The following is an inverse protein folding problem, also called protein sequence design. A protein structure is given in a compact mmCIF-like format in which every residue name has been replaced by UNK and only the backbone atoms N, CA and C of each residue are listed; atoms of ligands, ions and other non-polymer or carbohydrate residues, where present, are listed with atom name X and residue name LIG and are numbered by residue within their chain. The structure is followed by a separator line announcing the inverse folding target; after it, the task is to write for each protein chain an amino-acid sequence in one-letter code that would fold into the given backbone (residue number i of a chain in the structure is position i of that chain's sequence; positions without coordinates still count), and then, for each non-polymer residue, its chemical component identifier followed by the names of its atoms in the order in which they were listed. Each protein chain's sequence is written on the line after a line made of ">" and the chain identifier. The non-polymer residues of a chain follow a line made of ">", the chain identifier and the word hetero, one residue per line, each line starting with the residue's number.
data_IF_561116356049
#
_entry.id   IF_561116356049
#
_cell.length_a   1.000
_cell.length_b   1.000
_cell.length_c   1.000
_cell.angle_alpha   90.00
_cell.angle_beta   90.00
_cell.angle_gamma   90.00
#
_symmetry.space_group_name_H-M   'P 1'
#
loop_
_entity.id
_entity.type
_entity.pdbx_description
1 polymer ?
#
# COMPACT_ATOMS: atom_id res chain seq x y z
N UNK A 1 -32.53 -34.94 -40.87
CA UNK A 1 -30.83 -34.49 -41.45
C UNK A 1 -30.36 -33.30 -40.57
N UNK A 2 -30.38 -33.41 -39.03
CA UNK A 2 -30.36 -31.99 -38.38
C UNK A 2 -28.34 -32.19 -37.78
N UNK A 3 -27.86 -31.49 -38.87
CA UNK A 3 -26.28 -31.02 -38.46
C UNK A 3 -26.42 -30.41 -37.06
N UNK A 4 -26.74 -31.54 -35.98
CA UNK A 4 -25.84 -31.21 -34.60
C UNK A 4 -24.44 -31.92 -34.20
N UNK A 5 -24.06 -31.01 -34.35
CA UNK A 5 -22.57 -30.97 -33.13
C UNK A 5 -20.88 -31.39 -33.48
N UNK A 6 -20.19 -29.59 -33.59
CA UNK A 6 -19.27 -29.54 -33.11
C UNK A 6 -19.63 -28.11 -32.35
N UNK A 7 -19.66 -28.20 -31.01
CA UNK A 7 -18.92 -26.75 -30.08
C UNK A 7 -18.06 -26.46 -30.50
N UNK A 8 -17.55 -25.49 -31.46
CA UNK A 8 -16.43 -25.30 -32.14
C UNK A 8 -15.33 -24.75 -31.37
N UNK A 9 -13.69 -25.52 -32.12
CA UNK A 9 -13.07 -25.49 -31.19
C UNK A 9 -12.38 -24.69 -30.65
N UNK A 10 -12.51 -23.37 -30.87
CA UNK A 10 -12.33 -21.82 -31.09
C UNK A 10 -12.65 -21.84 -29.52
N UNK A 11 -14.01 -22.02 -28.91
CA UNK A 11 -14.87 -21.62 -27.99
C UNK A 11 -13.97 -22.74 -26.37
N UNK A 12 -13.18 -23.42 -26.90
CA UNK A 12 -12.39 -24.50 -25.99
C UNK A 12 -10.67 -23.57 -25.69
N UNK A 13 -10.38 -23.51 -26.72
CA UNK A 13 -9.22 -22.76 -27.12
C UNK A 13 -9.70 -21.10 -26.20
N UNK A 14 -10.57 -20.38 -25.98
CA UNK A 14 -11.10 -19.38 -25.33
C UNK A 14 -11.31 -19.59 -23.93
N UNK A 15 -11.53 -20.70 -23.85
CA UNK A 15 -12.05 -21.05 -22.41
C UNK A 15 -10.41 -21.41 -21.94
N UNK A 16 -9.72 -21.91 -22.43
CA UNK A 16 -8.66 -22.56 -21.95
C UNK A 16 -7.67 -21.14 -21.90
N UNK A 17 -7.44 -20.48 -22.64
CA UNK A 17 -7.02 -19.13 -22.48
C UNK A 17 -7.38 -17.98 -21.17
N UNK A 18 -8.76 -18.25 -21.19
CA UNK A 18 -9.21 -17.59 -20.29
C UNK A 18 -8.71 -18.01 -18.60
N UNK A 19 -8.42 -19.50 -18.14
CA UNK A 19 -7.45 -19.82 -17.36
C UNK A 19 -6.45 -19.11 -16.95
N UNK A 20 -5.84 -18.55 -15.49
CA UNK A 20 -5.14 -17.66 -15.51
C UNK A 20 -3.99 -18.52 -15.36
N UNK A 21 -2.76 -18.55 -16.31
CA UNK A 21 -1.70 -19.12 -16.31
C UNK A 21 -0.87 -18.95 -15.35
N UNK A 22 -1.03 -18.15 -13.98
CA UNK A 22 -0.20 -17.96 -13.50
C UNK A 22 -0.81 -16.96 -11.91
N UNK A 23 -2.42 -17.31 -11.93
CA UNK A 23 -3.52 -16.68 -11.41
C UNK A 23 -3.82 -15.04 -11.49
N UNK A 24 -3.30 -15.02 -12.60
CA UNK A 24 -3.27 -13.27 -13.05
C UNK A 24 -4.17 -13.54 -14.59
N UNK A 25 -5.54 -13.08 -14.60
CA UNK A 25 -5.96 -12.46 -15.40
C UNK A 25 -5.37 -11.86 -16.63
N UNK A 26 -5.19 -11.89 -17.68
CA UNK A 26 -4.66 -11.50 -18.82
C UNK A 26 -5.34 -10.46 -18.80
N UNK A 27 -5.88 -9.01 -18.84
CA UNK A 27 -6.66 -8.01 -18.90
C UNK A 27 -6.32 -7.46 -20.39
N UNK A 28 -7.13 -7.40 -21.27
CA UNK A 28 -6.78 -6.83 -22.63
C UNK A 28 -6.73 -5.55 -22.43
N UNK A 29 -5.94 -4.95 -23.56
CA UNK A 29 -5.22 -3.54 -23.28
C UNK A 29 -6.89 -2.37 -24.01
N UNK A 30 -7.69 -3.14 -24.28
CA UNK A 30 -9.19 -2.55 -24.44
C UNK A 30 -9.84 -2.46 -23.71
N UNK A 31 -9.92 -3.15 -22.66
CA UNK A 31 -10.70 -3.53 -21.70
C UNK A 31 -11.66 -2.50 -20.98
N UNK A 32 -12.70 -2.39 -21.41
CA UNK A 32 -13.68 -1.06 -20.96
C UNK A 32 -14.52 -1.23 -19.30
N UNK A 33 -14.73 -0.41 -19.14
CA UNK A 33 -15.98 -0.18 -18.05
C UNK A 33 -16.69 1.01 -17.96
N UNK A 34 -17.95 0.44 -17.75
CA UNK A 34 -19.07 1.81 -17.87
C UNK A 34 -19.40 2.56 -16.82
N UNK A 35 -19.13 3.78 -16.61
CA UNK A 35 -18.06 4.90 -16.02
C UNK A 35 -19.49 5.16 -15.15
N UNK A 36 -20.81 4.75 -15.44
CA UNK A 36 -21.74 5.07 -14.59
C UNK A 36 -22.06 4.04 -13.72
N UNK A 37 -21.40 3.42 -13.61
CA UNK A 37 -21.33 1.92 -12.53
C UNK A 37 -20.49 2.48 -11.31
N UNK A 38 -19.58 3.50 -11.36
CA UNK A 38 -18.69 4.06 -10.44
C UNK A 38 -19.17 5.70 -10.28
N UNK A 39 -19.12 6.02 -8.91
CA UNK A 39 -19.10 6.95 -8.45
C UNK A 39 -17.33 7.89 -8.53
N UNK A 40 -17.74 9.09 -8.90
CA UNK A 40 -16.55 9.83 -9.03
C UNK A 40 -15.46 9.93 -7.58
N UNK A 41 -16.57 10.21 -6.83
CA UNK A 41 -16.20 10.56 -5.28
C UNK A 41 -15.61 9.35 -5.07
N UNK A 42 -15.85 8.41 -5.01
CA UNK A 42 -15.01 6.64 -4.97
C UNK A 42 -14.45 6.43 -5.87
N UNK A 43 -14.28 6.76 -6.91
CA UNK A 43 -13.01 6.13 -7.83
C UNK A 43 -12.77 7.44 -8.66
N UNK A 44 -11.84 8.40 -8.23
CA UNK A 44 -11.32 9.53 -9.04
C UNK A 44 -10.47 9.15 -9.68
N UNK A 45 -10.51 9.60 -11.27
CA UNK A 45 -9.81 9.36 -12.25
C UNK A 45 -8.97 10.84 -12.54
N UNK A 46 -7.26 10.18 -12.57
CA UNK A 46 -6.80 11.22 -13.09
C UNK A 46 -5.96 11.04 -14.43
N UNK A 47 -5.80 11.56 -14.66
CA UNK A 47 -4.68 11.84 -16.17
C UNK A 47 -3.75 10.86 -16.42
N UNK A 48 -3.73 9.91 -17.01
CA UNK A 48 -2.49 8.57 -16.77
C UNK A 48 -0.79 9.25 -17.56
N UNK A 49 -1.02 10.53 -18.02
CA UNK A 49 0.18 11.18 -18.40
C UNK A 49 0.53 12.52 -17.37
N UNK A 50 -0.19 13.09 -16.97
CA UNK A 50 -0.12 14.67 -16.48
C UNK A 50 -0.25 14.69 -14.94
N UNK A 51 -1.38 13.85 -14.96
CA UNK A 51 -1.95 13.28 -13.30
C UNK A 51 -3.53 14.62 -12.65
N UNK A 52 -3.76 15.40 -13.77
CA UNK A 52 -4.72 15.82 -13.80
C UNK A 52 -6.14 15.22 -13.18
N UNK A 53 -6.60 15.84 -12.59
CA UNK A 53 -8.19 15.00 -12.03
C UNK A 53 -9.05 15.72 -12.89
N UNK A 54 -9.61 14.11 -13.45
CA UNK A 54 -9.99 14.56 -14.24
C UNK A 54 -12.19 14.00 -14.09
N UNK A 55 -12.34 14.43 -12.93
CA UNK A 55 -13.81 15.08 -12.02
C UNK A 55 -14.41 15.52 -13.02
N UNK A 56 -15.89 15.12 -13.43
CA UNK A 56 -16.58 16.07 -13.73
C UNK A 56 -16.47 16.19 -15.63
N UNK A 57 -15.48 15.97 -15.72
CA UNK A 57 -15.27 16.13 -17.64
C UNK A 57 -16.12 15.16 -18.49
N UNK A 58 -16.60 15.06 -19.38
CA UNK A 58 -16.60 13.92 -20.14
C UNK A 58 -15.48 13.43 -20.93
N UNK A 59 -15.58 12.73 -21.96
CA UNK A 59 -14.45 11.93 -22.54
C UNK A 59 -14.27 13.00 -23.84
N UNK A 60 -12.46 12.83 -23.43
CA UNK A 60 -12.08 13.59 -24.26
C UNK A 60 -10.65 14.19 -24.38
N UNK A 61 -9.98 15.18 -24.59
CA UNK A 61 -8.68 15.51 -24.36
C UNK A 61 -8.85 16.04 -22.72
N UNK A 62 -7.49 15.72 -22.13
CA UNK A 62 -7.37 16.45 -20.71
C UNK A 62 -6.97 17.72 -21.16
N UNK A 63 -7.80 18.92 -20.41
CA UNK A 63 -7.14 20.54 -20.77
C UNK A 63 -5.86 20.94 -20.47
N UNK A 64 -5.11 19.85 -19.33
CA UNK A 64 -3.41 20.41 -19.55
C UNK A 64 -2.61 19.67 -20.05
N UNK A 65 -2.87 18.35 -20.89
CA UNK A 65 -2.08 17.69 -21.88
C UNK A 65 -2.44 17.77 -23.15
N UNK A 66 -3.58 17.90 -23.32
CA UNK A 66 -4.41 17.41 -24.57
C UNK A 66 -4.40 16.00 -25.18
N UNK A 67 -3.85 14.98 -24.60
CA UNK A 67 -4.00 13.60 -24.44
C UNK A 67 -5.82 13.20 -24.34
N UNK A 68 -6.01 12.77 -25.82
CA UNK A 68 -7.70 11.87 -25.09
C UNK A 68 -7.53 10.94 -24.09
N UNK A 69 -8.60 10.89 -23.63
CA UNK A 69 -9.10 10.15 -22.94
C UNK A 69 -10.25 9.23 -22.96
N UNK A 70 -10.65 7.88 -21.97
CA UNK A 70 -11.91 7.23 -22.38
C UNK A 70 -12.19 6.88 -20.57
N UNK A 71 -12.78 7.86 -20.02
CA UNK A 71 -13.22 7.31 -18.07
C UNK A 71 -12.99 6.03 -18.04
N UNK A 72 -14.10 5.20 -18.88
CA UNK A 72 -14.02 3.58 -18.72
C UNK A 72 -12.73 2.62 -19.16
N UNK A 73 -11.97 3.46 -19.81
CA UNK A 73 -10.50 2.87 -20.01
C UNK A 73 -9.56 3.40 -19.07
N UNK A 74 -9.57 4.84 -18.74
CA UNK A 74 -8.79 5.35 -17.54
C UNK A 74 -9.31 4.43 -16.29
N UNK A 75 -10.26 4.27 -15.57
CA UNK A 75 -10.54 3.20 -14.43
C UNK A 75 -10.11 2.04 -14.68
N UNK A 76 -9.76 1.36 -15.64
CA UNK A 76 -9.37 0.02 -15.64
C UNK A 76 -7.60 0.75 -15.58
N UNK A 77 -7.25 1.35 -15.99
CA UNK A 77 -5.66 1.94 -16.21
C UNK A 77 -5.04 1.98 -15.06
N UNK A 78 -5.96 2.89 -14.03
CA UNK A 78 -5.81 3.39 -13.09
C UNK A 78 -5.85 2.27 -11.56
N UNK A 79 -6.69 1.42 -11.90
CA UNK A 79 -7.41 0.37 -10.64
C UNK A 79 -6.88 -0.73 -10.62
N UNK A 80 -6.51 -1.27 -11.93
CA UNK A 80 -6.28 -2.11 -12.37
C UNK A 80 -4.62 -2.58 -12.95
N UNK A 81 -4.18 -1.68 -13.63
CA UNK A 81 -2.84 -1.82 -14.37
C UNK A 81 -1.84 -1.03 -13.43
N UNK A 82 -2.27 0.09 -13.01
CA UNK A 82 -1.48 1.15 -11.83
C UNK A 82 -1.89 0.93 -10.35
N UNK A 83 -2.07 -0.07 -10.12
CA UNK A 83 -2.51 -0.24 -8.59
C UNK A 83 -2.12 0.76 -6.96
N UNK A 84 -0.67 0.33 -7.24
CA UNK A 84 0.46 1.33 -6.61
C UNK A 84 0.82 2.70 -6.87
N UNK A 85 0.77 2.61 -8.36
CA UNK A 85 1.80 3.77 -8.39
C UNK A 85 1.67 5.15 -8.16
N UNK A 86 0.56 5.73 -7.48
CA UNK A 86 0.81 7.47 -7.72
C UNK A 86 0.12 7.61 -6.28
N UNK A 87 -1.65 6.86 -6.05
CA UNK A 87 -2.50 7.59 -4.88
C UNK A 87 -1.89 7.35 -3.63
N UNK A 88 -0.99 6.27 -3.42
CA UNK A 88 -0.29 5.93 -1.58
C UNK A 88 0.50 7.14 -1.70
N UNK A 89 1.73 7.12 -2.31
CA UNK A 89 3.11 8.53 -2.10
C UNK A 89 1.89 9.69 -2.04
N UNK A 90 0.98 10.27 -2.75
CA UNK A 90 0.26 11.61 -2.28
C UNK A 90 -0.59 11.67 -1.70
N UNK A 91 -0.62 10.36 -1.03
CA UNK A 91 -2.03 10.55 0.18
C UNK A 91 -0.96 10.73 1.67
N UNK A 92 0.18 11.04 1.68
CA UNK A 92 1.26 11.58 2.61
C UNK A 92 1.55 10.40 3.68
N UNK A 93 0.99 9.05 3.78
CA UNK A 93 1.19 8.22 4.91
C UNK A 93 2.68 7.63 4.35
N UNK A 94 3.49 7.53 3.19
CA UNK A 94 4.42 7.13 3.04
C UNK A 94 5.62 8.56 4.13
N UNK A 95 5.42 9.60 4.17
CA UNK A 95 5.87 10.20 4.99
C UNK A 95 5.42 10.42 6.47
N UNK A 96 4.47 9.92 6.85
CA UNK A 96 4.25 9.77 8.32
C UNK A 96 4.71 8.53 8.61
N UNK A 97 4.60 7.25 7.88
CA UNK A 97 5.44 6.37 8.44
C UNK A 97 7.06 6.07 8.37
N UNK A 98 8.07 6.85 7.41
CA UNK A 98 9.64 7.50 7.15
C UNK A 98 9.60 8.56 8.74
N UNK A 99 9.12 9.04 9.21
CA UNK A 99 8.43 9.82 10.56
C UNK A 99 9.05 9.00 11.68
N UNK A 100 7.75 8.36 11.74
CA UNK A 100 7.70 7.17 12.66
C UNK A 100 8.98 6.41 12.87
N UNK A 101 9.19 5.83 12.08
CA UNK A 101 10.48 5.17 12.06
C UNK A 101 11.44 6.13 12.28
N UNK A 102 11.71 6.83 12.11
CA UNK A 102 13.10 7.80 12.63
C UNK A 102 13.15 8.11 13.77
N UNK A 103 11.97 8.64 14.24
CA UNK A 103 11.59 8.94 15.75
C UNK A 103 11.94 7.68 16.66
N UNK A 104 11.55 6.40 16.42
CA UNK A 104 11.57 5.19 16.79
C UNK A 104 13.09 4.90 16.48
N UNK A 105 13.57 4.71 15.66
CA UNK A 105 15.29 4.71 15.74
C UNK A 105 15.90 5.26 16.68
N UNK A 106 15.68 6.90 16.77
CA UNK A 106 16.09 8.14 17.73
C UNK A 106 15.75 7.83 19.00
N UNK A 107 14.95 6.83 19.76
CA UNK A 107 14.31 6.66 21.16
C UNK A 107 15.16 5.80 21.12
N UNK A 108 15.38 4.14 19.85
CA UNK A 108 16.16 3.34 20.51
C UNK A 108 17.70 3.39 20.75
N UNK A 109 18.50 4.65 19.74
CA UNK A 109 19.55 5.03 19.87
C UNK A 109 19.81 5.98 21.46
N UNK A 110 19.23 6.54 21.50
CA UNK A 110 19.29 7.07 23.18
C UNK A 110 19.39 5.94 24.23
N UNK A 111 18.14 5.18 24.16
CA UNK A 111 18.51 4.39 25.63
C UNK A 111 19.39 3.47 25.25
N UNK A 112 20.25 2.79 24.01
CA UNK A 112 21.59 2.25 23.95
C UNK A 112 22.69 3.27 24.09
N UNK A 113 22.32 4.75 24.31
CA UNK A 113 23.75 5.78 24.34
C UNK A 113 23.37 5.69 25.74
N UNK A 114 22.41 5.80 26.20
CA UNK A 114 22.40 5.53 27.96
C UNK A 114 22.95 4.68 28.79
N UNK A 115 22.57 3.35 27.84
CA UNK A 115 23.12 2.11 28.55
C UNK A 115 24.49 1.92 29.15
N UNK A 116 25.45 2.80 27.71
CA UNK A 116 26.90 2.63 27.29
C UNK A 116 27.72 2.65 28.75
N UNK A 117 27.49 4.16 29.05
CA UNK A 117 27.90 4.74 30.29
C UNK A 117 28.34 3.74 31.48
N UNK A 118 26.73 3.28 31.65
CA UNK A 118 26.69 2.27 32.57
C UNK A 118 26.92 1.20 32.59
N UNK A 119 27.21 0.26 31.40
CA UNK A 119 27.99 -0.77 31.04
C UNK A 119 29.89 -0.34 31.58
N UNK A 120 29.97 0.79 31.27
CA UNK A 120 31.58 1.30 31.45
C UNK A 120 31.65 1.80 32.62
N UNK A 121 30.62 1.74 33.22
CA UNK A 121 31.25 2.25 35.21
C UNK A 121 31.21 0.59 36.30
N UNK A 122 30.35 -0.33 35.83
CA UNK A 122 30.07 -1.46 35.93
C UNK A 122 31.55 -2.41 35.88
N UNK A 123 32.11 -1.71 34.52
CA UNK A 123 33.49 -2.76 34.47
C UNK A 123 34.37 -1.73 34.93
N UNK A 124 34.37 -0.97 35.38
CA UNK A 124 35.25 -0.19 35.97
C UNK A 124 35.49 -0.41 36.95
N UNK A 125 33.95 -0.66 38.18
CA UNK A 125 34.00 -0.61 39.42
C UNK A 125 35.01 -2.78 39.46
N UNK A 126 34.27 -3.06 38.54
CA UNK A 126 35.10 -4.80 38.58
C UNK A 126 36.30 -5.08 38.33
N UNK A 127 37.08 -3.61 38.14
CA UNK A 127 38.36 -3.69 37.96
C UNK A 127 39.18 -3.16 39.36
N UNK A 128 38.67 -2.31 40.23
CA UNK A 128 38.88 -1.84 40.90
C UNK A 128 38.02 -2.54 42.38
N UNK A 129 37.54 -3.65 42.35
CA UNK A 129 36.79 -4.57 43.61
C UNK A 129 36.68 -3.47 44.62
N UNK A 130 35.77 -1.98 43.98
CA UNK A 130 34.83 -1.34 44.85
C UNK A 130 33.81 -1.86 44.82
N UNK A 131 32.80 -1.85 45.59
CA UNK A 131 31.46 -1.89 45.51
C UNK A 131 30.54 -0.88 44.76
N UNK A 132 29.56 -1.79 43.78
CA UNK A 132 29.02 -0.34 42.87
C UNK A 132 27.91 0.59 44.05
N UNK A 133 28.23 2.29 43.39
CA UNK A 133 27.03 3.34 44.25
C UNK A 133 25.55 2.77 44.33
N UNK A 134 25.42 2.98 45.66
CA UNK A 134 23.94 1.90 45.79
C UNK A 134 23.15 3.00 45.42
N UNK A 135 23.20 4.06 45.25
CA UNK A 135 22.16 5.09 44.63
C UNK A 135 21.81 5.19 42.79
N UNK A 136 22.97 4.73 42.56
CA UNK A 136 22.66 3.98 40.78
C UNK A 136 22.04 2.84 40.66
N UNK A 137 22.05 2.23 41.66
CA UNK A 137 21.00 0.96 41.31
C UNK A 137 19.33 1.38 41.10
N UNK A 138 18.77 2.08 42.07
CA UNK A 138 17.23 2.65 42.00
C UNK A 138 17.11 3.30 40.82
N UNK A 139 17.95 4.20 40.49
CA UNK A 139 17.51 5.29 39.18
C UNK A 139 17.54 4.32 37.69
N UNK A 140 18.90 3.62 38.03
CA UNK A 140 18.97 2.96 36.71
C UNK A 140 17.82 1.67 36.41
N UNK A 141 17.08 1.40 37.44
CA UNK A 141 16.04 0.17 37.61
C UNK A 141 14.72 1.33 37.29
N UNK A 142 14.51 2.07 37.44
CA UNK A 142 13.44 3.06 37.25
C UNK A 142 13.86 3.95 35.60
N UNK A 143 15.04 4.17 35.32
CA UNK A 143 15.34 4.75 33.60
C UNK A 143 14.66 3.50 32.65
N UNK A 144 15.22 1.55 32.80
CA UNK A 144 14.89 0.72 32.77
C UNK A 144 12.99 0.60 32.60
N UNK A 145 12.71 0.65 32.81
CA UNK A 145 11.24 0.63 33.39
C UNK A 145 10.55 1.33 32.33
N UNK A 146 11.07 3.04 32.19
CA UNK A 146 11.27 4.11 31.50
C UNK A 146 11.21 3.73 30.15
N UNK A 147 12.33 3.23 29.54
CA UNK A 147 12.93 2.59 28.43
C UNK A 147 11.75 1.18 28.11
N UNK A 148 11.42 0.15 28.90
CA UNK A 148 10.36 -0.69 28.15
C UNK A 148 8.88 0.19 27.63
N UNK A 149 8.43 1.21 28.71
CA UNK A 149 7.21 1.42 28.77
C UNK A 149 7.69 2.34 27.23
N UNK A 150 8.72 3.01 27.09
CA UNK A 150 8.53 3.77 25.19
C UNK A 150 9.00 2.92 24.31
N UNK A 151 9.57 0.99 24.79
CA UNK A 151 9.56 0.91 23.34
C UNK A 151 8.32 0.08 23.17
N UNK A 152 7.88 -0.32 24.38
CA UNK A 152 6.23 -0.55 24.09
C UNK A 152 5.25 -0.34 23.20
N UNK A 153 4.96 1.58 23.60
CA UNK A 153 4.68 2.25 23.10
C UNK A 153 5.10 2.44 21.68
N UNK A 154 6.07 2.44 21.18
CA UNK A 154 6.49 2.69 19.75
C UNK A 154 6.28 1.34 18.91
N UNK A 155 6.20 0.09 19.55
CA UNK A 155 5.77 -1.00 18.53
C UNK A 155 4.11 -0.88 18.82
N UNK A 156 3.62 -0.38 19.87
CA UNK A 156 2.38 -0.55 19.74
C UNK A 156 1.90 0.52 18.32
N UNK A 157 2.65 1.88 18.39
CA UNK A 157 2.52 3.06 17.02
C UNK A 157 2.57 2.17 15.85
N UNK A 158 3.57 0.91 15.70
CA UNK A 158 4.28 0.64 14.53
C UNK A 158 3.43 -0.34 13.95
N UNK A 159 2.25 -0.99 15.22
CA UNK A 159 1.21 -1.98 14.87
C UNK A 159 -0.25 -1.65 14.31
N UNK A 160 -0.50 -0.10 14.85
CA UNK A 160 -1.29 0.59 14.46
C UNK A 160 -0.95 1.24 13.01
N UNK A 161 -0.08 1.64 12.92
CA UNK A 161 0.16 2.34 11.27
C UNK A 161 0.63 0.88 10.36
N UNK A 162 0.77 -0.53 10.81
CA UNK A 162 0.98 -1.49 10.07
C UNK A 162 -0.62 -1.47 9.66
N UNK A 163 -1.46 -1.37 10.58
CA UNK A 163 -2.57 -2.01 10.71
C UNK A 163 -3.77 -1.43 9.52
N UNK A 164 -3.41 0.53 9.81
CA UNK A 164 -3.77 1.14 8.99
C UNK A 164 -3.49 1.30 7.58
N UNK A 165 -2.25 0.85 7.10
CA UNK A 165 -1.36 0.86 5.65
C UNK A 165 -2.37 -0.93 5.24
N UNK A 166 -2.76 -1.90 6.52
CA UNK A 166 -3.18 -2.93 5.49
C UNK A 166 -4.52 -2.90 5.28
N UNK A 167 -5.40 -1.88 5.77
CA UNK A 167 -6.61 -1.29 6.20
C UNK A 167 -6.93 -0.44 4.68
N UNK A 168 -5.74 0.13 4.38
CA UNK A 168 -5.87 0.52 3.16
C UNK A 168 -5.79 0.10 1.73
N UNK A 169 -4.79 -1.23 2.00
CA UNK A 169 -4.54 -2.62 1.26
C UNK A 169 -6.01 -3.17 1.13
N UNK A 170 -6.85 -3.47 1.94
CA UNK A 170 -7.88 -4.20 1.88
C UNK A 170 -8.49 -3.34 0.87
N UNK A 171 -8.92 -2.21 0.84
CA UNK A 171 -9.82 -0.90 0.72
C UNK A 171 -9.67 -0.92 -1.29
N UNK A 172 -8.27 -0.93 -1.17
CA UNK A 172 -7.83 -0.71 -2.50
C UNK A 172 -8.05 -2.26 -3.37
N UNK A 173 -7.50 -3.18 -2.60
CA UNK A 173 -8.06 -4.59 -2.79
C UNK A 173 -9.39 -4.52 -3.35
N UNK A 174 -10.27 -4.35 -2.78
CA UNK A 174 -12.21 -4.68 -2.79
C UNK A 174 -12.60 -3.40 -4.12
N UNK A 175 -11.94 -2.13 -4.39
CA UNK A 175 -12.01 -1.57 -5.12
C UNK A 175 -12.16 -2.41 -6.76
N UNK A 176 -10.11 -2.41 -6.75
CA UNK A 176 -10.24 -3.68 -7.57
C UNK A 176 -10.96 -4.67 -8.13
N UNK A 177 -11.37 -5.76 -7.11
CA UNK A 177 -12.45 -6.41 -7.36
C UNK A 177 -13.82 -6.18 -8.17
N UNK A 178 -14.10 -4.69 -7.52
CA UNK A 178 -15.28 -4.33 -8.14
C UNK A 178 -15.06 -4.16 -9.66
N UNK A 179 -13.79 -3.01 -10.01
CA UNK A 179 -13.37 -2.63 -11.17
C UNK A 179 -13.44 -3.69 -12.21
N UNK A 180 -12.93 -5.05 -11.79
CA UNK A 180 -12.66 -6.45 -12.34
C UNK A 180 -14.01 -7.08 -12.85
N UNK A 181 -14.58 -7.05 -11.84
CA UNK A 181 -15.99 -7.32 -11.76
C UNK A 181 -16.88 -6.76 -12.98
N UNK A 182 -16.57 -5.64 -13.03
CA UNK A 182 -17.63 -4.91 -14.34
C UNK A 182 -16.48 -4.38 -15.54
N UNK A 183 -15.71 -4.93 -15.78
CA UNK A 183 -15.26 -4.96 -17.47
C UNK A 183 -16.00 -5.82 -18.38
N UNK A 184 -16.28 -4.96 -18.76
CA UNK A 184 -16.99 -5.91 -20.13
C UNK A 184 -16.39 -6.24 -21.39
N UNK A 185 -15.98 -7.19 -21.75
CA UNK A 185 -15.35 -7.30 -23.46
C UNK A 185 -15.82 -6.62 -24.20
N UNK A 186 -15.36 -5.36 -24.95
CA UNK A 186 -16.06 -5.08 -26.36
C UNK A 186 -16.37 -5.88 -27.56
N UNK A 187 -17.54 -5.79 -27.40
CA UNK A 187 -17.99 -6.43 -29.10
C UNK A 187 -17.45 -6.64 -30.43
N UNK A 188 -16.61 -7.67 -30.72
CA UNK A 188 -16.05 -7.43 -31.70
C UNK A 188 -16.46 -6.97 -33.23
N UNK A 189 -16.22 -5.75 -33.76
CA UNK A 189 -16.30 -5.12 -34.84
C UNK A 189 -16.61 -5.74 -36.08
#
# INVERSE_FOLDING_TARGET
>A
MTDQGKPRLRTRIAAALARPLFGTRVIPQDARVDPALFSEEEYPIHCGTCGYNLRGLPDGPCPECGKPFERGRELVVSYVLNPLGRTWWKAGYGRWLVRFLVVGMLAIAIEMGAALPYCFLIWRSSQTGSPPPRYGTSLMISLRYLGYGLEITAFLAVLCCLFLIYRGFRRLADKRRRVIAAITPKPPR
#
